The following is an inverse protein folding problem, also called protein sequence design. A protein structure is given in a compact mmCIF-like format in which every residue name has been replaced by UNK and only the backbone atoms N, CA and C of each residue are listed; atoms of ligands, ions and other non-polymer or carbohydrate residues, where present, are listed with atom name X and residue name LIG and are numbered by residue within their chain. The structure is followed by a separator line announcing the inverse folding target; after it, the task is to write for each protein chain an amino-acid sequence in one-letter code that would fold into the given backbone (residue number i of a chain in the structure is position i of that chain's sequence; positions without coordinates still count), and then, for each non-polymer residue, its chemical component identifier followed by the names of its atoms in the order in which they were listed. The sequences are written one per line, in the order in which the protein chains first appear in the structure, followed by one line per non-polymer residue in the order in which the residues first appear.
data_IF_451104454400
#
_entry.id   IF_451104454400
#
_cell.length_a   1.000
_cell.length_b   1.000
_cell.length_c   1.000
_cell.angle_alpha   90.00
_cell.angle_beta   90.00
_cell.angle_gamma   90.00
#
_symmetry.space_group_name_H-M   'P 1'
#
loop_
_entity.id
_entity.type
_entity.pdbx_description
1 polymer ?
#
# COMPACT_ATOMS: atom_id res chain seq x y z
N UNK A 1 -11.92 -27.01 46.55
CA UNK A 1 -11.04 -26.27 47.95
C UNK A 1 -9.92 -27.34 48.04
N UNK A 2 -8.99 -26.95 47.90
CA UNK A 2 -7.31 -27.67 48.25
C UNK A 2 -6.43 -27.11 48.04
N UNK A 3 -5.78 -26.45 48.91
CA UNK A 3 -4.40 -25.80 49.07
C UNK A 3 -3.01 -25.41 47.97
N UNK A 4 -3.13 -24.01 48.09
CA UNK A 4 -1.60 -23.54 47.92
C UNK A 4 -0.52 -23.78 49.07
N UNK A 5 0.66 -24.40 48.89
CA UNK A 5 1.71 -23.88 49.18
C UNK A 5 3.02 -23.98 48.58
N UNK A 6 4.22 -22.98 48.59
CA UNK A 6 5.22 -22.13 47.94
C UNK A 6 6.49 -22.63 48.37
N UNK A 7 7.46 -23.19 47.00
CA UNK A 7 8.91 -22.95 47.32
C UNK A 7 9.32 -21.63 47.33
N UNK A 8 9.63 -21.38 48.76
CA UNK A 8 10.25 -19.60 48.59
C UNK A 8 11.82 -19.95 48.50
N UNK A 9 12.58 -19.26 48.15
CA UNK A 9 14.48 -19.04 48.35
C UNK A 9 14.95 -19.74 47.10
N UNK A 10 16.48 -19.20 47.26
CA UNK A 10 16.59 -18.18 47.06
C UNK A 10 18.26 -17.74 46.69
N UNK A 11 18.45 -16.06 46.46
CA UNK A 11 19.42 -15.53 46.49
C UNK A 11 20.06 -16.09 45.15
N UNK A 12 20.59 -14.71 44.52
CA UNK A 12 21.58 -13.42 44.66
C UNK A 12 22.93 -14.17 43.97
N UNK A 13 22.98 -13.59 42.59
CA UNK A 13 24.60 -12.99 42.20
C UNK A 13 24.20 -11.84 41.49
N UNK A 14 24.62 -10.94 41.80
CA UNK A 14 24.96 -9.55 41.49
C UNK A 14 26.48 -9.75 40.64
N UNK A 15 26.61 -9.58 39.81
CA UNK A 15 28.12 -9.81 39.01
C UNK A 15 27.89 -8.06 38.23
N UNK A 16 28.00 -6.65 38.75
CA UNK A 16 28.50 -5.66 38.64
C UNK A 16 29.40 -5.53 37.70
N UNK A 17 30.11 -5.64 36.22
CA UNK A 17 31.34 -5.46 35.31
C UNK A 17 30.95 -3.71 35.26
N UNK A 18 31.68 -2.49 36.14
CA UNK A 18 31.69 -1.14 36.12
C UNK A 18 32.94 -1.28 35.24
N UNK A 19 33.30 -0.52 33.92
CA UNK A 19 34.12 0.36 33.73
C UNK A 19 35.15 -0.38 32.64
N UNK A 20 34.76 -0.13 31.36
CA UNK A 20 36.02 0.63 30.47
C UNK A 20 35.66 1.64 29.65
N UNK A 21 35.68 2.81 30.29
CA UNK A 21 35.71 4.38 29.15
C UNK A 21 37.07 4.47 28.11
N UNK A 22 36.40 3.90 26.95
CA UNK A 22 37.59 4.64 25.61
C UNK A 22 36.71 5.42 24.69
N UNK A 23 37.30 6.40 24.49
CA UNK A 23 36.69 7.54 23.84
C UNK A 23 37.22 7.25 22.31
N UNK A 24 37.00 7.12 21.58
CA UNK A 24 37.20 7.22 20.01
C UNK A 24 36.38 5.54 19.60
N UNK A 25 35.00 6.42 18.45
CA UNK A 25 35.43 6.90 17.45
C UNK A 25 34.19 7.52 17.14
N UNK A 26 34.35 8.92 16.99
CA UNK A 26 33.05 9.24 16.47
C UNK A 26 32.90 9.49 14.81
N UNK A 27 32.33 8.42 14.87
CA UNK A 27 31.63 7.80 13.49
C UNK A 27 30.36 9.03 13.15
N UNK A 28 31.21 10.08 12.83
CA UNK A 28 30.38 10.88 11.81
C UNK A 28 29.63 10.40 10.71
N UNK A 29 28.15 10.21 11.06
CA UNK A 29 27.38 9.46 9.94
C UNK A 29 27.07 10.60 9.28
N UNK A 30 28.16 10.97 8.38
CA UNK A 30 28.06 11.22 7.21
C UNK A 30 26.44 11.15 6.62
N UNK A 31 25.45 12.21 6.37
CA UNK A 31 24.53 11.62 5.94
C UNK A 31 25.15 11.16 4.54
N UNK A 32 24.32 9.61 4.40
CA UNK A 32 24.44 8.87 2.59
C UNK A 32 23.58 10.14 2.16
N UNK A 33 24.54 10.80 1.22
CA UNK A 33 23.44 11.35 0.37
C UNK A 33 23.06 10.38 -0.47
N UNK A 34 21.81 10.45 -0.23
CA UNK A 34 20.72 9.74 -1.25
C UNK A 34 21.02 9.78 -2.68
N UNK A 35 22.01 9.00 -3.44
CA UNK A 35 22.30 9.23 -4.98
C UNK A 35 21.13 8.95 -5.50
N UNK A 36 20.88 9.88 -6.07
CA UNK A 36 19.46 9.59 -6.67
C UNK A 36 19.71 8.07 -7.33
N UNK A 37 18.77 7.78 -6.93
CA UNK A 37 18.39 6.30 -7.87
C UNK A 37 18.26 6.28 -9.67
N UNK A 38 19.13 5.95 -10.08
CA UNK A 38 19.19 6.18 -11.24
C UNK A 38 17.43 6.25 -12.02
N UNK A 39 17.03 7.06 -13.49
CA UNK A 39 15.98 6.68 -13.69
C UNK A 39 14.97 5.49 -13.54
N UNK A 40 13.60 5.55 -13.26
CA UNK A 40 13.38 4.71 -12.51
C UNK A 40 12.51 3.68 -13.22
N UNK A 41 13.83 2.35 -14.17
CA UNK A 41 13.20 1.33 -14.53
C UNK A 41 12.31 0.74 -13.69
N UNK A 42 12.60 0.80 -12.58
CA UNK A 42 11.87 0.04 -11.42
C UNK A 42 10.65 -0.19 -11.51
N UNK A 43 9.84 1.13 -11.79
CA UNK A 43 8.68 1.64 -11.64
C UNK A 43 7.82 1.12 -12.81
N UNK A 44 8.47 1.63 -14.08
CA UNK A 44 8.20 0.76 -15.04
C UNK A 44 7.97 -0.83 -15.23
N UNK A 45 8.87 -1.72 -14.84
CA UNK A 45 8.77 -2.37 -14.76
C UNK A 45 8.33 -3.59 -14.01
N UNK A 46 7.96 -2.82 -12.73
CA UNK A 46 6.69 -3.52 -12.03
C UNK A 46 5.57 -3.02 -12.35
N UNK A 47 5.21 -2.23 -12.66
CA UNK A 47 4.25 -1.91 -14.26
C UNK A 47 3.51 -2.77 -14.91
N UNK A 48 4.71 -2.84 -15.72
CA UNK A 48 4.92 -4.23 -16.83
C UNK A 48 4.37 -5.93 -16.04
N UNK A 49 5.22 -5.99 -14.91
CA UNK A 49 5.11 -7.61 -14.08
C UNK A 49 3.75 -7.52 -13.70
N UNK A 50 3.53 -6.28 -13.13
CA UNK A 50 1.63 -5.99 -12.97
C UNK A 50 0.58 -6.68 -13.96
N UNK A 51 0.61 -5.90 -15.18
CA UNK A 51 0.01 -5.91 -16.44
C UNK A 51 0.18 -7.37 -16.88
N UNK A 52 1.07 -7.99 -16.75
CA UNK A 52 1.29 -9.34 -17.40
C UNK A 52 0.65 -10.33 -16.71
N UNK A 53 0.74 -9.81 -15.32
CA UNK A 53 0.50 -11.21 -14.47
C UNK A 53 -1.30 -11.41 -14.09
N UNK A 54 -1.61 -9.93 -14.68
CA UNK A 54 -3.18 -9.94 -14.54
C UNK A 54 -4.12 -10.06 -15.79
N UNK A 55 -3.21 -10.92 -17.04
CA UNK A 55 -3.37 -10.75 -18.56
C UNK A 55 -4.99 -11.42 -18.59
N UNK A 56 -6.18 -10.85 -18.83
CA UNK A 56 -7.13 -11.66 -18.76
C UNK A 56 -8.61 -11.94 -17.18
N UNK A 57 -7.45 -11.49 -16.25
CA UNK A 57 -8.56 -11.06 -15.49
C UNK A 57 -9.53 -10.49 -15.29
N UNK A 58 -8.87 -8.95 -15.90
CA UNK A 58 -10.81 -8.27 -15.73
C UNK A 58 -10.47 -7.95 -17.42
N UNK A 59 -12.25 -7.35 -17.72
CA UNK A 59 -12.63 -6.81 -18.87
C UNK A 59 -11.67 -5.49 -18.97
N UNK A 60 -11.61 -4.71 -20.03
CA UNK A 60 -11.30 -3.36 -20.13
C UNK A 60 -12.12 -2.32 -18.82
N UNK A 61 -13.11 -2.15 -18.61
CA UNK A 61 -14.28 -1.20 -18.22
C UNK A 61 -13.44 -1.73 -16.75
N UNK A 62 -13.37 -2.80 -15.82
CA UNK A 62 -13.16 -3.37 -14.94
C UNK A 62 -11.79 -3.09 -14.46
N UNK A 63 -10.95 -3.29 -15.14
CA UNK A 63 -9.53 -2.76 -15.11
C UNK A 63 -8.98 -1.70 -15.01
N UNK A 64 -9.89 -0.49 -16.18
CA UNK A 64 -10.08 1.10 -15.80
C UNK A 64 -10.69 1.35 -14.50
N UNK A 65 -11.96 1.02 -14.20
CA UNK A 65 -12.23 1.24 -13.12
C UNK A 65 -11.21 0.69 -11.48
N UNK A 66 -10.77 -0.33 -11.32
CA UNK A 66 -9.79 -1.01 -10.63
C UNK A 66 -8.93 -0.02 -10.27
N UNK A 67 -8.06 0.47 -11.49
CA UNK A 67 -6.99 1.46 -11.67
C UNK A 67 -7.34 3.03 -10.75
N UNK A 68 -8.43 3.28 -11.43
CA UNK A 68 -8.99 4.62 -10.83
C UNK A 68 -9.19 4.90 -9.65
N UNK A 69 -10.14 3.52 -8.88
CA UNK A 69 -9.58 3.26 -7.35
C UNK A 69 -8.99 3.02 -6.59
N UNK A 70 -8.28 2.49 -7.10
CA UNK A 70 -6.56 2.05 -6.44
C UNK A 70 -5.59 3.68 -6.46
N UNK A 71 -5.71 4.79 -7.57
CA UNK A 71 -5.19 5.86 -7.85
C UNK A 71 -5.73 6.75 -6.47
N UNK A 72 -7.39 7.01 -6.70
CA UNK A 72 -7.60 8.19 -5.69
C UNK A 72 -7.17 7.54 -4.31
N UNK A 73 -7.47 6.55 -4.24
CA UNK A 73 -6.80 5.70 -2.47
C UNK A 73 -5.67 5.94 -2.29
N UNK A 74 -4.83 6.47 -3.08
CA UNK A 74 -3.31 6.77 -2.79
C UNK A 74 -3.71 8.13 -2.99
N UNK A 75 -4.15 8.93 -3.56
CA UNK A 75 -4.06 10.44 -3.38
C UNK A 75 -4.36 10.47 -2.10
N UNK A 76 -5.42 10.17 -1.37
CA UNK A 76 -5.61 10.35 -0.11
C UNK A 76 -4.15 10.38 1.17
N UNK A 77 -3.64 9.22 0.67
CA UNK A 77 -2.47 8.89 1.48
C UNK A 77 -1.41 9.61 1.01
N UNK A 78 -0.95 10.27 0.22
CA UNK A 78 0.25 11.36 -0.28
C UNK A 78 -0.11 12.67 -0.48
N UNK A 79 -1.33 13.12 -0.75
CA UNK A 79 -1.59 14.47 -0.76
C UNK A 79 -2.46 14.96 0.31
N UNK A 80 -2.00 16.03 0.98
CA UNK A 80 -3.22 16.65 1.63
C UNK A 80 -4.12 17.27 1.54
N UNK A 81 -5.47 17.02 2.50
CA UNK A 81 -6.57 18.15 2.44
C UNK A 81 -7.57 17.05 1.17
N UNK A 82 -6.95 15.97 0.76
CA UNK A 82 -8.22 14.94 0.10
C UNK A 82 -8.65 14.03 1.23
N UNK A 83 -9.38 14.00 0.67
CA UNK A 83 -10.49 12.66 1.79
C UNK A 83 -11.31 11.49 0.77
N UNK A 84 -11.50 10.58 1.01
CA UNK A 84 -12.35 9.32 0.39
C UNK A 84 -13.80 9.77 1.17
N UNK A 85 -14.58 9.99 0.02
CA UNK A 85 -16.34 9.76 -0.06
C UNK A 85 -16.25 8.11 0.46
N UNK A 86 -16.22 7.82 1.52
CA UNK A 86 -15.93 6.49 1.33
C UNK A 86 -17.34 5.36 1.01
N UNK A 87 -18.28 6.09 0.89
CA UNK A 87 -20.10 5.48 -0.15
C UNK A 87 -19.83 5.13 -0.73
N UNK A 88 -19.20 6.22 -1.58
CA UNK A 88 -19.41 6.40 -3.38
C UNK A 88 -18.03 5.21 -3.50
N UNK A 89 -16.93 5.25 -3.03
CA UNK A 89 -15.75 4.33 -3.17
C UNK A 89 -15.87 3.17 -2.70
N UNK A 90 -16.98 2.74 -1.54
CA UNK A 90 -17.19 1.07 -1.19
C UNK A 90 -18.42 0.57 -2.19
N UNK A 91 -19.28 1.28 -3.12
CA UNK A 91 -19.63 0.96 -3.99
C UNK A 91 -18.78 0.74 -5.55
N UNK A 92 -18.36 2.04 -5.49
CA UNK A 92 -17.11 1.60 -6.83
C UNK A 92 -16.47 -0.17 -6.60
N UNK A 93 -15.41 -0.26 -5.15
CA UNK A 93 -14.92 -1.74 -4.90
C UNK A 93 -16.07 -2.93 -5.13
N UNK A 94 -17.10 -2.64 -4.74
CA UNK A 94 -18.20 -3.58 -5.18
C UNK A 94 -18.64 -3.85 -6.39
N UNK A 95 -18.74 -2.95 -7.19
CA UNK A 95 -18.77 -3.20 -8.79
C UNK A 95 -17.16 -3.64 -9.01
N UNK A 96 -16.70 -3.73 -9.07
CA UNK A 96 -15.09 -4.21 -9.72
C UNK A 96 -15.15 -5.53 -8.94
N UNK A 97 -15.75 -5.89 -7.85
CA UNK A 97 -15.78 -7.41 -7.56
C UNK A 97 -16.82 -8.50 -7.92
N UNK A 98 -17.56 -7.92 -8.36
CA UNK A 98 -19.17 -8.29 -9.34
C UNK A 98 -18.33 -9.00 -10.37
N UNK A 99 -18.45 -10.44 -10.43
CA UNK A 99 -17.57 -11.05 -11.63
C UNK A 99 -18.18 -10.87 -13.30
N UNK A 100 -17.28 -10.31 -13.80
CA UNK A 100 -18.21 -10.21 -15.63
C UNK A 100 -18.49 -11.50 -15.87
N UNK A 101 -18.55 -12.68 -15.53
CA UNK A 101 -19.06 -13.97 -16.02
C UNK A 101 -20.22 -14.55 -14.84
N UNK A 102 -21.44 -14.67 -15.41
CA UNK A 102 -22.51 -14.80 -14.47
C UNK A 102 -22.82 -16.22 -14.39
N UNK A 103 -21.93 -17.41 -14.75
CA UNK A 103 -22.20 -18.72 -14.70
C UNK A 103 -20.98 -19.20 -13.83
N UNK A 104 -20.42 -18.25 -13.20
CA UNK A 104 -19.65 -18.62 -12.15
C UNK A 104 -20.19 -18.82 -10.81
N UNK A 105 -19.62 -20.34 -10.47
CA UNK A 105 -20.10 -20.99 -9.12
C UNK A 105 -19.56 -19.73 -8.05
N UNK A 106 -20.11 -20.38 -6.57
CA UNK A 106 -19.45 -19.65 -5.83
C UNK A 106 -17.73 -19.40 -5.26
N UNK A 107 -17.16 -20.52 -5.61
CA UNK A 107 -16.10 -20.77 -5.33
C UNK A 107 -15.26 -19.70 -6.32
N UNK A 108 -15.93 -19.82 -7.53
CA UNK A 108 -15.20 -19.25 -8.68
C UNK A 108 -15.56 -17.62 -8.63
N UNK A 109 -16.55 -17.25 -7.69
CA UNK A 109 -16.74 -15.82 -7.19
C UNK A 109 -15.83 -15.35 -6.38
N UNK A 110 -15.55 -16.37 -5.34
CA UNK A 110 -14.52 -16.14 -4.64
C UNK A 110 -13.45 -15.76 -4.80
N UNK A 111 -12.53 -16.56 -5.76
CA UNK A 111 -11.33 -16.57 -6.06
C UNK A 111 -11.34 -15.53 -7.56
N UNK A 112 -12.49 -15.02 -8.16
CA UNK A 112 -12.06 -13.93 -8.39
C UNK A 112 -12.15 -12.48 -7.60
N UNK A 113 -13.07 -12.58 -6.50
CA UNK A 113 -12.49 -11.31 -5.67
C UNK A 113 -11.51 -11.52 -5.13
N UNK A 114 -10.81 -12.62 -4.56
CA UNK A 114 -9.79 -12.45 -4.16
C UNK A 114 -8.49 -11.82 -4.78
N UNK A 115 -8.70 -12.67 -6.20
CA UNK A 115 -7.61 -12.33 -7.34
C UNK A 115 -7.84 -10.28 -7.45
N UNK A 116 -9.55 -9.99 -7.61
CA UNK A 116 -9.34 -8.55 -7.59
C UNK A 116 -9.08 -7.78 -6.52
N UNK A 117 -9.14 -8.06 -5.38
CA UNK A 117 -8.12 -7.52 -4.16
C UNK A 117 -7.11 -7.24 -4.03
N UNK A 118 -6.24 -7.83 -4.43
CA UNK A 118 -4.77 -8.68 -4.76
C UNK A 118 -4.49 -7.91 -5.96
N UNK A 119 -4.66 -7.67 -7.01
CA UNK A 119 -4.82 -6.51 -7.98
C UNK A 119 -5.02 -4.79 -8.11
N UNK A 120 -6.11 -4.94 -7.29
CA UNK A 120 -6.24 -3.47 -6.31
C UNK A 120 -5.01 -3.26 -5.25
N UNK A 121 -4.92 -3.97 -4.59
CA UNK A 121 -3.46 -3.87 -3.67
C UNK A 121 -2.20 -3.53 -4.01
N UNK A 122 -2.13 -4.30 -5.07
CA UNK A 122 -0.63 -4.06 -5.89
C UNK A 122 -0.60 -2.67 -6.23
N UNK A 123 -1.46 -2.21 -7.40
CA UNK A 123 -1.78 -1.02 -7.39
C UNK A 123 -1.62 0.34 -6.65
N UNK A 124 -2.47 -0.09 -6.03
CA UNK A 124 -2.31 0.86 -4.57
C UNK A 124 -0.98 1.25 -4.31
N UNK A 125 -0.21 0.07 -4.37
CA UNK A 125 1.28 0.06 -3.72
C UNK A 125 2.07 0.35 -4.58
N UNK A 126 1.63 0.48 -5.93
CA UNK A 126 2.70 1.11 -7.00
C UNK A 126 2.22 2.45 -7.05
N UNK A 127 1.10 2.91 -7.11
CA UNK A 127 0.82 4.36 -6.84
C UNK A 127 1.20 5.37 -5.52
N UNK A 128 1.24 4.56 -4.52
CA UNK A 128 1.62 5.02 -3.18
C UNK A 128 3.36 4.80 -3.36
N UNK A 129 4.52 3.89 -4.35
CA UNK A 129 5.72 4.38 -4.42
C UNK A 129 5.58 5.41 -5.47
N UNK A 130 5.12 5.37 -6.67
CA UNK A 130 5.46 6.68 -7.54
C UNK A 130 5.07 8.10 -6.81
N UNK A 131 3.89 8.41 -5.61
CA UNK A 131 3.13 9.40 -4.84
C UNK A 131 4.51 9.31 -4.37
N UNK A 132 5.19 8.81 -3.62
CA UNK A 132 6.84 9.00 -2.41
C UNK A 132 7.81 9.46 -3.21
N UNK A 133 7.83 8.76 -4.39
CA UNK A 133 9.15 9.14 -5.44
C UNK A 133 9.10 10.65 -5.90
N UNK A 134 7.58 10.77 -6.71
CA UNK A 134 7.25 12.08 -7.07
C UNK A 134 6.13 12.68 -6.42
N UNK A 135 6.33 13.32 -5.13
CA UNK A 135 4.81 13.89 -4.82
C UNK A 135 4.52 14.91 -4.94
N UNK A 136 5.13 15.85 -6.05
CA UNK A 136 4.74 16.87 -5.99
C UNK A 136 3.97 16.93 -7.22
N UNK A 137 4.35 16.34 -8.27
CA UNK A 137 3.99 15.77 -9.89
C UNK A 137 2.74 15.33 -9.43
N UNK A 138 2.83 14.01 -8.91
CA UNK A 138 1.51 13.13 -8.04
C UNK A 138 0.29 13.82 -7.95
N UNK A 139 0.69 15.28 -6.39
CA UNK A 139 -0.18 15.74 -5.70
C UNK A 139 -0.78 16.99 -7.04
N UNK A 140 0.15 17.43 -8.05
CA UNK A 140 -0.70 18.75 -9.40
C UNK A 140 -1.26 17.43 -9.72
N UNK A 141 -0.49 16.24 -10.50
CA UNK A 141 -1.72 14.91 -11.55
C UNK A 141 -3.19 14.93 -10.50
N UNK A 142 -3.14 14.70 -9.31
CA UNK A 142 -4.45 14.67 -8.18
C UNK A 142 -5.28 15.65 -8.52
N UNK A 143 -4.65 16.80 -8.12
CA UNK A 143 -5.30 18.25 -8.23
C UNK A 143 -6.43 18.14 -9.72
N UNK A 144 -5.36 18.00 -10.48
CA UNK A 144 -5.90 18.46 -12.22
C UNK A 144 -6.60 17.25 -12.75
N UNK A 145 -6.85 16.14 -12.09
CA UNK A 145 -7.65 15.23 -11.72
C UNK A 145 -9.21 15.22 -11.56
N UNK A 146 -8.97 15.72 -10.37
CA UNK A 146 -9.85 15.86 -9.22
C UNK A 146 -11.19 17.27 -9.95
N UNK A 147 -10.44 18.14 -10.71
CA UNK A 147 -10.86 19.40 -11.34
C UNK A 147 -11.53 18.81 -12.92
N UNK A 148 -10.79 17.98 -13.12
CA UNK A 148 -11.78 17.32 -14.57
C UNK A 148 -11.44 16.08 -14.97
N UNK A 149 -12.05 15.63 -13.92
CA UNK A 149 -12.39 13.37 -13.34
C UNK A 149 -12.82 12.96 -15.32
N UNK A 150 -13.01 13.89 -16.49
CA UNK A 150 -13.68 13.31 -17.43
C UNK A 150 -14.93 12.10 -17.16
N UNK A 151 -14.75 11.24 -17.99
CA UNK A 151 -15.96 10.06 -17.53
C UNK A 151 -15.74 9.06 -16.24
N UNK A 152 -14.43 9.32 -15.67
CA UNK A 152 -13.96 8.55 -14.55
C UNK A 152 -15.00 9.13 -13.62
N UNK A 153 -15.22 7.79 -12.57
CA UNK A 153 -16.38 8.61 -11.17
C UNK A 153 -15.17 9.06 -10.46
N UNK A 154 -15.54 10.20 -9.80
CA UNK A 154 -14.69 10.45 -8.96
C UNK A 154 -15.38 10.06 -7.52
N UNK A 155 -14.18 9.60 -6.37
CA UNK A 155 -14.57 9.23 -5.02
C UNK A 155 -13.40 10.17 -3.88
N UNK A 156 -13.11 11.75 -4.50
CA UNK A 156 -12.42 12.41 -3.89
C UNK A 156 -13.07 13.50 -3.30
N UNK A 157 -13.15 13.68 -1.69
CA UNK A 157 -13.66 15.38 -1.31
C UNK A 157 -12.97 16.12 -1.40
#
# INVERSE_FOLDING_TARGET
MTMLKPLRGALLALALSAAACAPALAQSAAPQSGAALPDDDRMDNAWNDLLESENGLLPGPQYTALNNLAYQAAIVRVCDGYTLDTETFGKGIAGVLTSPDKDFNEKQEKEFGAAVLVAFGARYGLFLAEGNGDKKDFCDAAAKFKATPGDVPLFLK
#
